data_IF_666288013982
#
_entry.id   IF_666288013982
#
_cell.length_a   1.000
_cell.length_b   1.000
_cell.length_c   1.000
_cell.angle_alpha   90.00
_cell.angle_beta   90.00
_cell.angle_gamma   90.00
#
_symmetry.space_group_name_H-M   'P 1'
#
loop_
_entity.id
_entity.type
_entity.pdbx_description
1 polymer ?
#
# COMPACT_ATOMS: atom_id res chain seq x y z
N UNK A 1 -14.99 0.47 -9.98
CA UNK A 1 -13.97 0.91 -10.86
C UNK A 1 -12.54 0.81 -10.18
N UNK A 2 -11.60 1.26 -10.94
CA UNK A 2 -10.24 0.57 -9.95
C UNK A 2 -9.31 2.21 -10.83
N UNK A 3 -8.64 2.48 -9.71
CA UNK A 3 -8.12 4.43 -10.61
C UNK A 3 -6.65 4.47 -10.08
N UNK A 4 -5.41 4.52 -10.78
CA UNK A 4 -3.94 4.84 -10.28
C UNK A 4 -3.82 6.30 -10.20
N UNK A 5 -4.23 6.69 -9.05
CA UNK A 5 -4.27 7.91 -8.27
C UNK A 5 -2.53 8.82 -8.14
N UNK A 6 -2.43 10.14 -8.77
CA UNK A 6 -1.02 10.19 -8.06
C UNK A 6 -1.09 11.37 -6.91
N UNK A 7 -1.44 10.73 -5.39
CA UNK A 7 -1.46 11.97 -4.60
C UNK A 7 -0.65 12.92 -4.26
N UNK A 8 -1.56 14.09 -3.88
CA UNK A 8 -0.45 15.17 -3.57
C UNK A 8 0.08 15.62 -2.52
N UNK A 9 1.15 16.33 -2.23
CA UNK A 9 1.74 16.93 -0.91
C UNK A 9 0.75 17.47 -0.55
N UNK A 10 1.10 17.14 1.37
CA UNK A 10 -0.14 17.78 2.11
C UNK A 10 -1.59 17.66 1.77
N UNK A 11 -2.19 16.42 1.63
CA UNK A 11 -3.47 16.17 1.77
C UNK A 11 -3.20 14.42 2.42
N UNK A 12 -4.51 13.88 3.09
CA UNK A 12 -4.23 12.66 3.41
C UNK A 12 -4.91 11.83 2.27
N UNK A 13 -4.61 10.50 2.67
CA UNK A 13 -5.61 9.55 1.67
C UNK A 13 -6.96 9.80 1.43
N UNK A 14 -7.59 9.49 2.83
CA UNK A 14 -8.58 10.07 2.91
C UNK A 14 -9.73 11.34 2.54
N UNK A 15 -9.03 12.63 2.41
CA UNK A 15 -8.75 13.42 1.42
C UNK A 15 -9.27 13.00 -0.02
N UNK A 16 -8.46 12.34 -0.75
CA UNK A 16 -8.11 11.86 -2.14
C UNK A 16 -9.61 11.01 -2.33
N UNK A 17 -10.09 10.14 -1.33
CA UNK A 17 -10.95 9.59 -1.34
C UNK A 17 -12.23 9.81 -1.08
N UNK A 18 -12.47 10.95 -0.20
CA UNK A 18 -13.71 12.07 -0.39
C UNK A 18 -13.76 12.86 -1.50
N UNK A 19 -12.86 13.57 -2.45
CA UNK A 19 -12.88 13.98 -3.16
C UNK A 19 -13.32 13.15 -4.79
N UNK A 20 -12.75 11.83 -4.69
CA UNK A 20 -13.48 11.30 -5.84
C UNK A 20 -14.62 10.88 -5.46
N UNK A 21 -14.76 10.53 -4.17
CA UNK A 21 -16.36 9.89 -3.56
C UNK A 21 -17.42 11.38 -4.15
N UNK A 22 -17.02 12.76 -4.09
CA UNK A 22 -18.17 13.27 -4.34
C UNK A 22 -18.05 13.62 -6.27
N UNK A 23 -16.76 13.63 -6.81
CA UNK A 23 -17.04 13.73 -8.05
C UNK A 23 -17.74 12.20 -8.77
N UNK A 24 -17.50 11.02 -7.73
CA UNK A 24 -18.30 10.10 -8.73
C UNK A 24 -19.73 9.97 -8.31
N UNK A 25 -20.39 10.88 -7.16
CA UNK A 25 -21.18 10.25 -6.48
C UNK A 25 -21.32 9.47 -6.10
N UNK A 26 -20.34 8.68 -5.66
CA UNK A 26 -20.25 7.19 -4.44
C UNK A 26 -20.13 7.32 -3.40
N UNK A 27 -20.35 6.57 -2.31
CA UNK A 27 -20.17 6.45 -1.06
C UNK A 27 -19.13 5.72 -0.77
N UNK A 28 -19.38 4.48 -1.72
CA UNK A 28 -18.63 3.07 -1.34
C UNK A 28 -16.91 3.60 -2.38
N UNK A 29 -16.35 4.03 -1.66
CA UNK A 29 -14.87 4.17 -2.43
C UNK A 29 -13.94 3.80 -1.18
N UNK A 30 -12.59 3.35 -1.42
CA UNK A 30 -11.63 2.76 -1.07
C UNK A 30 -10.07 2.82 -1.42
N UNK A 31 -9.38 2.18 -0.75
CA UNK A 31 -7.72 3.18 -0.94
C UNK A 31 -7.03 2.00 -0.94
N UNK A 32 -5.73 1.18 -1.09
CA UNK A 32 -5.21 0.03 -1.32
C UNK A 32 -4.06 0.36 -0.40
N UNK A 33 -3.90 1.57 0.55
CA UNK A 33 -2.78 1.92 1.75
C UNK A 33 -2.59 2.93 2.19
N UNK A 34 -2.78 3.49 2.86
CA UNK A 34 -2.53 4.94 3.44
C UNK A 34 -0.99 5.43 2.93
N UNK A 35 -1.10 6.53 2.60
CA UNK A 35 0.24 7.43 2.08
C UNK A 35 0.09 8.65 3.39
N UNK A 36 1.07 8.80 4.01
CA UNK A 36 1.59 10.04 5.60
C UNK A 36 0.93 11.61 4.32
N UNK A 37 0.60 12.68 5.21
CA UNK A 37 -0.08 13.41 4.51
C UNK A 37 1.34 14.59 3.81
N UNK A 38 2.90 14.29 4.25
CA UNK A 38 3.99 14.33 3.01
C UNK A 38 4.27 13.81 2.31
N UNK A 39 3.94 12.59 2.08
CA UNK A 39 4.19 11.71 1.04
C UNK A 39 3.46 11.91 0.28
N UNK A 40 3.66 11.59 -1.42
CA UNK A 40 3.42 11.52 -2.74
C UNK A 40 3.27 10.41 -3.32
N UNK A 41 2.56 10.30 -4.40
CA UNK A 41 2.86 9.27 -5.53
C UNK A 41 1.42 8.35 -5.66
N UNK A 42 1.74 6.61 -6.07
CA UNK A 42 0.81 6.14 -6.54
C UNK A 42 -0.07 5.55 -4.80
N UNK A 43 -1.33 6.23 -5.39
CA UNK A 43 -2.51 5.53 -4.52
C UNK A 43 -3.65 4.85 -5.38
N UNK A 44 -3.55 3.56 -5.11
CA UNK A 44 -4.83 2.97 -5.70
C UNK A 44 -6.23 3.19 -5.09
N UNK A 45 -7.19 3.77 -5.66
CA UNK A 45 -8.13 4.00 -5.15
C UNK A 45 -9.74 2.96 -6.53
N UNK A 46 -10.42 2.31 -5.24
CA UNK A 46 -11.57 1.38 -5.82
C UNK A 46 -12.72 2.26 -5.37
N UNK A 47 -13.51 1.83 -6.26
CA UNK A 47 -15.06 2.54 -6.02
C UNK A 47 -16.20 1.41 -6.24
N UNK A 48 -16.99 1.54 -5.82
CA UNK A 48 -18.46 0.77 -5.83
C UNK A 48 -17.89 -0.61 -5.54
N UNK A 49 -18.36 -1.49 -6.76
CA UNK A 49 -18.41 -3.27 -6.53
C UNK A 49 -16.96 -3.45 -5.97
N UNK A 50 -16.37 -2.43 -6.93
CA UNK A 50 -14.25 -2.67 -6.54
C UNK A 50 -13.60 -2.69 -5.53
N UNK A 51 -14.06 -2.14 -4.60
CA UNK A 51 -13.95 -1.62 -3.01
C UNK A 51 -13.40 -3.46 -2.45
N UNK A 52 -14.14 -4.35 -2.67
CA UNK A 52 -14.19 -5.97 -2.70
C UNK A 52 -12.37 -6.68 -2.79
N UNK A 53 -11.64 -6.25 -4.20
CA UNK A 53 -10.49 -6.12 -4.40
C UNK A 53 -9.48 -5.23 -3.76
N UNK A 54 -9.67 -4.37 -2.92
CA UNK A 54 -8.84 -3.14 -2.01
C UNK A 54 -8.00 -4.18 -1.35
N UNK A 55 -7.84 -5.28 -0.51
CA UNK A 55 -7.25 -6.26 0.21
C UNK A 55 -6.15 -6.80 -0.78
N UNK A 56 -6.63 -7.41 -2.23
CA UNK A 56 -5.81 -8.01 -3.18
C UNK A 56 -5.09 -6.73 -3.74
N UNK A 57 -5.43 -5.76 -3.97
CA UNK A 57 -4.26 -4.81 -4.24
C UNK A 57 -3.51 -4.20 -3.13
N UNK A 58 -4.10 -4.22 -2.13
CA UNK A 58 -3.14 -3.78 -0.81
C UNK A 58 -2.18 -4.59 -0.28
N UNK A 59 -2.08 -6.37 -0.94
CA UNK A 59 -0.96 -7.31 -0.41
C UNK A 59 0.16 -6.43 -1.57
N UNK A 60 0.26 -6.04 -2.68
CA UNK A 60 1.32 -5.98 -3.62
C UNK A 60 2.16 -5.10 -2.82
N UNK A 61 3.76 -5.77 -3.25
CA UNK A 61 4.95 -4.57 -3.05
C UNK A 61 5.25 -3.04 -3.15
N UNK A 62 5.33 -3.12 -2.55
CA UNK A 62 5.76 -1.29 -2.80
C UNK A 62 6.97 -0.60 -3.28
N UNK A 63 7.11 0.26 -4.31
CA UNK A 63 8.57 0.75 -4.48
C UNK A 63 8.03 2.43 -3.88
N UNK A 64 9.39 2.89 -3.21
CA UNK A 64 9.44 4.31 -2.80
C UNK A 64 10.62 5.03 -3.16
N UNK A 65 11.04 6.31 -3.40
CA UNK A 65 11.87 7.20 -3.23
C UNK A 65 11.75 7.90 -1.97
N UNK A 66 12.24 7.79 -0.66
CA UNK A 66 12.61 8.05 0.68
C UNK A 66 13.91 9.14 0.56
N UNK A 67 13.41 10.36 0.98
CA UNK A 67 14.79 11.42 1.87
C UNK A 67 14.78 11.18 3.17
N UNK A 68 15.81 10.83 3.57
CA UNK A 68 15.92 10.98 5.26
C UNK A 68 16.97 12.25 5.40
N UNK A 69 16.74 12.66 6.34
CA UNK A 69 17.49 14.17 7.06
C UNK A 69 17.98 13.53 8.40
N UNK A 70 19.55 13.25 8.36
CA UNK A 70 20.60 13.00 9.49
C UNK A 70 20.60 13.77 10.17
N UNK A 71 20.76 13.71 11.81
CA UNK A 71 21.12 14.61 12.89
C UNK A 71 20.05 14.92 13.85
N UNK A 72 19.04 14.86 13.19
CA UNK A 72 17.47 15.67 13.79
C UNK A 72 16.49 13.81 13.77
N UNK A 73 15.89 13.72 15.48
CA UNK A 73 14.29 13.19 15.06
C UNK A 73 13.40 14.11 15.71
N UNK A 74 12.05 13.78 15.04
CA UNK A 74 10.86 14.15 15.32
C UNK A 74 9.93 12.96 15.93
N UNK A 75 9.19 14.05 16.94
CA UNK A 75 8.20 12.51 17.32
C UNK A 75 7.30 12.09 16.52
N UNK A 76 6.89 12.44 15.36
CA UNK A 76 5.99 11.67 14.17
C UNK A 76 7.23 10.84 13.30
N UNK A 77 8.63 11.16 12.85
CA UNK A 77 9.24 10.73 12.54
C UNK A 77 9.39 11.18 11.07
N UNK A 78 9.33 11.95 10.78
CA UNK A 78 9.04 12.71 9.82
C UNK A 78 8.88 14.40 10.24
N UNK A 79 9.35 15.11 9.14
CA UNK A 79 9.89 16.55 9.36
C UNK A 79 8.92 17.39 9.56
N UNK A 80 7.16 17.15 9.84
CA UNK A 80 6.23 17.94 9.82
C UNK A 80 6.39 17.94 11.39
N UNK A 81 7.11 17.11 12.03
CA UNK A 81 6.61 16.72 13.27
C UNK A 81 7.70 17.75 14.32
N UNK A 82 7.70 17.53 15.49
CA UNK A 82 8.52 18.85 16.78
C UNK A 82 9.60 18.10 16.56
N UNK A 83 10.92 18.61 16.83
CA UNK A 83 12.03 18.13 16.82
C UNK A 83 12.09 17.74 18.41
N UNK A 84 12.24 16.77 18.54
CA UNK A 84 12.33 15.87 20.18
C UNK A 84 14.11 15.76 20.22
N UNK A 85 15.42 15.62 19.64
CA UNK A 85 16.44 14.91 19.83
C UNK A 85 17.28 15.50 18.62
N UNK A 86 18.43 16.05 18.82
CA UNK A 86 19.58 16.46 17.89
C UNK A 86 20.67 15.57 18.14
N UNK A 87 21.54 14.98 17.08
CA UNK A 87 22.48 14.37 17.12
C UNK A 87 23.50 14.59 16.21
N UNK A 88 25.43 14.64 16.55
CA UNK A 88 26.02 15.13 15.35
C UNK A 88 26.08 13.83 14.47
N UNK A 89 26.84 13.65 13.28
CA UNK A 89 27.04 12.52 12.58
C UNK A 89 27.94 12.64 12.14
N UNK A 90 29.33 11.67 11.60
CA UNK A 90 29.79 11.81 10.75
C UNK A 90 30.20 10.49 9.99
N UNK A 91 29.28 10.14 8.42
CA UNK A 91 29.14 9.43 7.56
C UNK A 91 30.13 9.40 6.21
N UNK A 92 30.24 8.26 5.93
CA UNK A 92 31.03 8.48 4.53
C UNK A 92 29.79 7.69 3.59
N UNK A 93 29.59 8.07 1.93
CA UNK A 93 29.06 7.53 1.48
C UNK A 93 28.89 5.82 1.47
N UNK A 94 30.15 5.37 1.58
CA UNK A 94 30.74 3.83 1.17
C UNK A 94 30.19 3.04 2.59
N UNK A 95 29.63 3.75 4.01
CA UNK A 95 28.79 3.39 4.75
C UNK A 95 27.67 3.58 5.02
N UNK A 96 27.22 4.79 4.30
CA UNK A 96 25.64 4.56 3.63
C UNK A 96 25.59 3.51 2.96
N UNK A 97 25.99 3.17 2.37
CA UNK A 97 26.05 2.05 1.06
C UNK A 97 25.69 1.10 1.96
N UNK A 98 26.91 0.52 2.67
CA UNK A 98 26.69 -0.77 3.55
C UNK A 98 25.62 -1.15 4.74
N UNK A 99 25.04 0.13 5.55
CA UNK A 99 24.12 0.32 6.25
C UNK A 99 22.94 -0.09 5.70
N UNK A 100 22.84 0.77 4.23
CA UNK A 100 21.53 -0.12 3.25
C UNK A 100 21.59 -1.28 3.12
N UNK A 101 22.51 -1.61 2.51
CA UNK A 101 22.23 -3.19 2.49
C UNK A 101 22.22 -3.87 3.35
N UNK A 102 22.61 -3.70 5.03
CA UNK A 102 21.92 -4.53 5.63
C UNK A 102 20.58 -4.76 6.14
N UNK A 103 20.03 -3.88 5.49
CA UNK A 103 18.61 -3.82 5.75
C UNK A 103 17.45 -5.03 4.48
N UNK A 104 18.62 -5.48 3.65
CA UNK A 104 17.74 -6.17 2.64
C UNK A 104 17.73 -7.58 3.15
N UNK A 105 16.39 -8.44 2.68
CA UNK A 105 15.88 -9.54 3.48
C UNK A 105 14.55 -8.79 4.55
N UNK A 106 14.25 -10.60 5.06
CA UNK A 106 12.88 -10.11 5.90
C UNK A 106 14.02 -9.59 7.20
N UNK A 107 13.05 -8.77 7.75
CA UNK A 107 13.36 -8.43 9.52
C UNK A 107 12.08 -8.08 10.38
N UNK A 108 12.35 -7.75 11.74
CA UNK A 108 11.02 -7.49 12.12
C UNK A 108 10.73 -6.13 12.38
N UNK A 109 10.01 -4.91 12.26
CA UNK A 109 9.95 -3.63 12.25
C UNK A 109 9.13 -3.16 13.31
N UNK A 110 9.18 -2.04 14.52
CA UNK A 110 8.40 -1.90 15.08
C UNK A 110 7.37 -0.67 14.29
N UNK A 111 6.00 -0.91 14.66
CA UNK A 111 5.25 -0.42 14.15
C UNK A 111 5.09 1.41 14.46
N UNK A 112 5.42 2.58 14.21
CA UNK A 112 5.48 3.51 15.09
C UNK A 112 3.87 4.10 15.18
N UNK A 113 3.86 4.84 16.66
CA UNK A 113 2.87 5.39 17.14
C UNK A 113 1.86 6.17 16.40
N UNK A 114 1.98 7.15 15.42
CA UNK A 114 1.45 8.07 14.32
C UNK A 114 1.12 6.71 12.90
N UNK A 115 0.32 5.65 13.32
CA UNK A 115 -0.43 4.80 12.71
C UNK A 115 -1.63 4.37 12.81
N UNK A 116 -2.21 4.18 11.98
CA UNK A 116 -4.06 3.83 12.42
C UNK A 116 -3.81 2.32 12.61
N UNK A 117 -2.88 1.48 12.64
CA UNK A 117 -2.78 0.19 13.76
C UNK A 117 -3.81 0.50 14.84
N UNK A 118 -4.86 -0.61 14.85
CA UNK A 118 -5.37 -0.25 16.33
C UNK A 118 -4.84 -1.31 17.11
N UNK A 119 -4.72 -1.37 18.33
CA UNK A 119 -5.32 -1.66 19.91
C UNK A 119 -5.71 -1.39 20.67
N UNK A 120 -6.62 -2.53 20.87
CA UNK A 120 -7.72 -2.51 22.36
C UNK A 120 -8.90 -1.77 21.61
N UNK A 121 -8.56 -2.22 19.99
CA UNK A 121 -9.82 -1.21 19.32
C UNK A 121 -9.48 0.23 19.04
N UNK A 122 -8.45 0.56 19.49
CA UNK A 122 -7.83 2.29 19.31
C UNK A 122 -6.89 2.40 18.36
N UNK A 123 -7.06 3.12 17.73
CA UNK A 123 -5.58 3.63 16.73
C UNK A 123 -4.15 4.44 17.36
N UNK A 124 -3.49 3.76 17.41
CA UNK A 124 -2.20 4.43 17.76
C UNK A 124 -2.40 5.85 17.93
N UNK A 125 -2.21 6.32 16.84
CA UNK A 125 -2.11 7.68 16.53
C UNK A 125 -3.10 8.90 17.50
N UNK A 126 -4.35 8.08 17.99
CA UNK A 126 -5.02 8.22 19.08
C UNK A 126 -4.80 8.12 20.39
N UNK A 127 -3.44 7.04 20.89
CA UNK A 127 -2.97 7.20 21.66
C UNK A 127 -1.80 8.16 21.97
N UNK A 128 -1.05 8.24 21.03
CA UNK A 128 -0.20 9.76 20.71
C UNK A 128 -0.63 10.82 21.04
N UNK A 129 -1.98 11.40 20.90
CA UNK A 129 -2.52 12.44 20.60
C UNK A 129 -3.24 13.10 21.94
N UNK A 130 -3.18 11.65 22.87
CA UNK A 130 -3.70 11.83 24.34
C UNK A 130 -2.76 11.40 25.37
N UNK A 131 -1.58 11.56 24.83
CA UNK A 131 -0.35 11.36 25.96
C UNK A 131 -0.53 9.67 26.34
N UNK A 132 -1.17 9.18 26.00
CA UNK A 132 -1.67 7.39 26.62
C UNK A 132 -0.05 6.66 26.03
N UNK A 133 0.27 6.24 27.02
CA UNK A 133 1.07 4.88 27.15
C UNK A 133 0.38 3.89 26.28
N UNK A 134 0.89 3.28 25.35
CA UNK A 134 1.02 1.85 24.46
C UNK A 134 2.11 1.03 23.92
N UNK A 135 1.93 -0.44 24.25
CA UNK A 135 3.03 -1.60 23.66
C UNK A 135 3.19 -1.22 22.25
N UNK A 136 3.70 -0.88 21.53
CA UNK A 136 3.80 -0.94 19.87
C UNK A 136 4.23 -2.04 19.67
N UNK A 137 3.07 -2.64 18.58
CA UNK A 137 3.14 -3.88 18.09
C UNK A 137 4.82 -3.68 16.87
N UNK A 138 5.37 -4.92 17.12
CA UNK A 138 5.75 -5.69 15.89
C UNK A 138 5.50 -6.33 14.47
N UNK A 139 6.22 -6.15 13.32
CA UNK A 139 5.20 -7.15 12.42
C UNK A 139 6.71 -7.85 11.48
N UNK A 140 6.68 -8.34 10.90
CA UNK A 140 7.74 -9.36 9.67
C UNK A 140 7.68 -8.24 8.84
N UNK A 141 8.48 -7.80 7.96
CA UNK A 141 9.00 -6.82 7.30
C UNK A 141 9.73 -7.86 5.93
N UNK A 142 9.79 -7.20 4.99
CA UNK A 142 10.88 -7.74 3.50
C UNK A 142 11.02 -6.43 2.93
N UNK A 143 12.78 -6.34 3.11
CA UNK A 143 12.95 -5.50 1.99
C UNK A 143 13.78 -6.41 0.79
N UNK A 144 13.27 -6.37 -0.37
CA UNK A 144 13.65 -6.64 -1.51
C UNK A 144 14.80 -6.15 -2.48
N UNK A 145 14.75 -4.88 -2.50
CA UNK A 145 15.69 -3.99 -3.05
C UNK A 145 15.94 -2.87 -2.41
N UNK A 146 17.25 -2.10 -1.94
CA UNK A 146 17.14 -1.18 -1.40
C UNK A 146 18.93 -0.35 -2.06
N UNK A 147 18.68 0.86 -2.54
CA UNK A 147 19.70 1.25 -3.28
C UNK A 147 19.70 2.71 -3.03
N UNK A 148 20.96 3.05 -3.00
CA UNK A 148 21.85 4.68 -2.95
C UNK A 148 21.43 5.36 -4.04
N UNK A 149 20.85 6.55 -4.10
CA UNK A 149 20.31 7.19 -5.48
C UNK A 149 21.22 8.57 -4.85
N UNK A 150 21.32 9.38 -4.11
CA UNK A 150 22.09 10.78 -3.41
C UNK A 150 22.42 10.83 -2.21
N UNK A 151 23.61 11.37 -1.88
CA UNK A 151 24.14 11.77 -0.19
C UNK A 151 24.62 13.18 -0.82
N UNK A 152 24.16 14.20 -0.12
CA UNK A 152 24.41 15.95 0.06
C UNK A 152 24.29 16.49 1.47
N UNK A 153 25.36 16.84 2.02
CA UNK A 153 24.77 17.37 3.33
C UNK A 153 24.52 16.23 4.74
N UNK A 154 23.23 16.54 4.70
CA UNK A 154 22.50 15.97 5.97
C UNK A 154 21.75 15.10 4.95
N UNK A 155 21.11 15.29 4.10
CA UNK A 155 20.45 14.62 3.22
C UNK A 155 21.21 12.86 2.22
N UNK A 156 20.00 11.93 3.03
CA UNK A 156 20.33 10.77 1.95
C UNK A 156 18.64 10.43 1.56
N UNK A 157 19.03 9.96 -0.02
CA UNK A 157 18.00 10.02 -0.91
C UNK A 157 18.33 8.79 -1.54
N UNK A 158 17.09 7.80 -1.01
CA UNK A 158 17.34 6.18 -1.73
C UNK A 158 15.88 5.63 -2.47
N UNK A 159 16.36 4.65 -3.19
CA UNK A 159 14.78 3.78 -3.67
C UNK A 159 14.86 2.58 -2.99
N UNK A 160 13.55 2.12 -2.65
CA UNK A 160 13.40 0.86 -1.40
C UNK A 160 12.17 0.48 -2.03
N UNK A 161 12.51 -1.16 -2.07
CA UNK A 161 11.13 -1.84 -2.44
C UNK A 161 10.69 -2.58 -1.20
N UNK A 162 9.60 -2.94 -0.88
CA UNK A 162 9.32 -3.54 0.80
C UNK A 162 7.83 -4.60 0.32
N UNK A 163 7.59 -5.38 1.27
CA UNK A 163 6.44 -5.93 1.28
C UNK A 163 5.27 -4.81 2.01
N UNK A 164 4.43 -5.28 1.97
CA UNK A 164 2.74 -4.78 2.32
C UNK A 164 3.38 -4.38 4.39
N UNK A 165 2.79 -2.74 4.71
CA UNK A 165 2.67 -3.25 5.58
C UNK A 165 4.15 -2.54 6.81
N UNK A 166 5.13 -2.08 5.74
CA UNK A 166 6.56 -2.14 5.80
C UNK A 166 5.73 0.01 5.90
N UNK A 167 6.48 0.06 7.23
CA UNK A 167 6.51 1.71 7.21
C UNK A 167 7.93 2.55 6.97
N UNK A 168 8.04 3.35 6.04
CA UNK A 168 9.75 4.08 5.89
C UNK A 168 9.78 5.07 6.45
N UNK A 169 9.08 5.49 7.61
CA UNK A 169 9.28 6.01 8.64
C UNK A 169 10.30 5.20 10.07
N UNK A 170 10.26 4.81 9.97
CA UNK A 170 10.59 3.60 11.28
C UNK A 170 11.82 2.68 10.28
N UNK A 171 11.67 2.63 9.26
CA UNK A 171 13.17 2.16 8.12
C UNK A 171 14.06 3.29 8.41
N UNK A 172 13.72 4.41 8.37
CA UNK A 172 14.95 5.52 8.27
C UNK A 172 15.03 5.81 9.63
N UNK A 173 14.37 5.55 10.70
CA UNK A 173 14.80 5.77 12.57
C UNK A 173 15.98 4.62 12.18
N UNK A 174 15.77 3.74 12.14
CA UNK A 174 16.58 2.24 12.31
C UNK A 174 18.11 2.29 11.58
N UNK A 175 17.46 3.17 10.49
CA UNK A 175 18.79 3.32 9.34
C UNK A 175 19.50 4.00 10.31
N UNK A 176 19.17 5.28 10.60
CA UNK A 176 19.76 6.64 11.54
C UNK A 176 20.39 6.25 12.93
N UNK A 177 19.67 4.94 13.91
CA UNK A 177 20.49 4.01 14.78
C UNK A 177 21.63 3.55 14.50
N UNK A 178 21.61 3.06 13.27
CA UNK A 178 22.38 1.81 12.36
C UNK A 178 23.88 2.86 12.07
N UNK A 179 23.46 4.22 11.52
CA UNK A 179 24.90 5.16 11.61
C UNK A 179 24.85 6.10 12.82
N UNK A 180 24.82 5.30 13.68
CA UNK A 180 25.17 6.05 14.81
C UNK A 180 24.38 7.01 15.44
N UNK A 181 23.35 7.64 14.57
CA UNK A 181 23.04 8.96 14.83
C UNK A 181 21.22 9.03 15.27
N UNK A 182 20.73 9.98 14.95
CA UNK A 182 18.94 9.85 14.70
C UNK A 182 18.61 10.47 13.19
N UNK A 183 17.98 10.24 12.57
CA UNK A 183 17.29 10.93 11.48
C UNK A 183 15.81 10.58 11.36
N UNK A 184 14.86 11.55 10.18
CA UNK A 184 13.98 11.85 10.24
C UNK A 184 13.72 11.43 8.73
N UNK A 185 12.30 11.38 8.25
CA UNK A 185 11.89 11.45 6.64
C UNK A 185 11.41 12.88 6.41
N UNK A 186 12.32 13.12 5.40
CA UNK A 186 12.38 14.80 4.96
C UNK A 186 10.79 14.47 3.81
N UNK A 187 11.00 13.66 3.05
CA UNK A 187 10.67 13.59 1.82
C UNK A 187 10.15 11.92 1.59
N UNK A 188 9.15 11.92 1.04
CA UNK A 188 8.79 9.96 0.14
C UNK A 188 7.58 10.11 -0.91
N UNK A 189 8.30 9.48 -1.75
CA UNK A 189 7.30 9.11 -2.81
C UNK A 189 7.45 7.70 -3.36
N UNK A 190 6.10 7.05 -3.48
CA UNK A 190 5.42 5.75 -3.66
C UNK A 190 5.75 6.24 -5.46
N UNK A 191 6.53 5.25 -6.14
CA UNK A 191 6.89 5.52 -7.41
C UNK A 191 6.16 4.00 -8.00
N UNK A 192 5.50 3.13 -7.03
CA UNK A 192 4.74 1.64 -7.25
C UNK A 192 4.29 1.36 -6.03
N UNK A 193 3.00 0.74 -7.48
CA UNK A 193 2.42 -0.43 -6.01
C UNK A 193 2.17 -1.22 -6.84
N UNK A 194 2.65 -3.13 -6.40
CA UNK A 194 2.48 -3.88 -7.56
C UNK A 194 3.23 -3.62 -9.16
N UNK A 195 1.99 -3.66 -10.04
CA UNK A 195 2.54 -3.29 -11.50
C UNK A 195 2.04 -1.74 -11.57
N UNK A 196 1.64 -0.56 -10.80
CA UNK A 196 0.79 0.17 -10.94
C UNK A 196 2.24 1.20 -10.42
N UNK A 197 2.55 1.71 -11.91
CA UNK A 197 3.69 3.05 -11.47
C UNK A 197 3.11 4.35 -11.69
N UNK A 198 3.85 5.59 -10.89
CA UNK A 198 3.41 6.64 -10.74
C UNK A 198 3.44 6.88 -11.96
N UNK A 199 4.09 7.33 -12.82
CA UNK A 199 4.11 7.62 -14.73
C UNK A 199 2.73 7.41 -14.91
N UNK A 200 1.99 6.04 -14.85
CA UNK A 200 0.64 5.62 -15.18
C UNK A 200 -0.45 6.12 -14.20
N UNK A 201 0.15 7.36 -13.36
CA UNK A 201 -1.29 7.45 -12.07
C UNK A 201 -1.80 9.41 -12.85
N UNK A 202 -3.22 9.18 -12.51
CA UNK A 202 -3.50 10.38 -12.65
C UNK A 202 -3.47 11.57 -11.64
N UNK A 203 -3.90 12.84 -12.16
CA UNK A 203 -3.60 13.98 -10.52
C UNK A 203 -5.30 13.72 -10.55
N UNK A 204 -5.39 14.25 -9.07
CA UNK A 204 -6.85 14.90 -8.94
C UNK A 204 -7.50 15.41 -9.76
N UNK A 205 -6.84 17.30 -10.64
CA UNK A 205 -7.31 17.47 -11.75
C UNK A 205 -7.71 16.59 -13.41
N UNK A 206 -6.79 15.74 -13.48
CA UNK A 206 -7.13 14.74 -14.23
C UNK A 206 -8.63 14.29 -13.92
N UNK A 207 -9.03 13.74 -12.49
CA UNK A 207 -10.07 12.88 -12.62
C UNK A 207 -11.06 14.15 -12.51
N UNK A 208 -11.32 15.08 -12.03
CA UNK A 208 -12.14 16.22 -11.99
C UNK A 208 -12.49 16.61 -13.57
N UNK A 209 -11.61 16.32 -13.96
CA UNK A 209 -11.60 16.73 -15.68
C UNK A 209 -12.24 15.31 -16.33
N UNK A 210 -12.62 14.31 -15.94
CA UNK A 210 -12.79 13.00 -16.84
C UNK A 210 -11.90 12.81 -17.54
N UNK A 211 -10.73 12.82 -17.32
CA UNK A 211 -9.65 12.57 -18.42
C UNK A 211 -8.98 11.41 -17.61
N UNK A 212 -9.07 10.43 -17.20
CA UNK A 212 -8.44 9.18 -16.53
C UNK A 212 -9.43 8.20 -17.19
N UNK A 213 -8.60 7.19 -17.01
CA UNK A 213 -8.49 5.33 -17.82
C UNK A 213 -9.04 4.49 -16.77
N UNK A 214 -9.94 3.75 -16.55
CA UNK A 214 -9.53 2.89 -14.94
C UNK A 214 -8.91 2.02 -15.46
N UNK A 215 -8.74 0.94 -14.34
CA UNK A 215 -7.46 0.02 -14.64
C UNK A 215 -8.57 -0.95 -14.80
N UNK A 216 -8.58 -1.79 -15.71
CA UNK A 216 -9.44 -3.05 -16.12
C UNK A 216 -9.57 -4.91 -15.48
N UNK A 217 -10.03 -5.00 -14.90
CA UNK A 217 -10.46 -6.45 -14.01
C UNK A 217 -9.63 -7.36 -14.70
N UNK A 218 -9.54 -7.66 -15.66
CA UNK A 218 -8.31 -8.55 -16.35
C UNK A 218 -6.64 -8.28 -16.29
N UNK A 219 -6.24 -6.87 -16.30
CA UNK A 219 -5.18 -6.67 -15.82
C UNK A 219 -4.82 -6.54 -14.30
N UNK A 220 -5.69 -5.86 -13.37
CA UNK A 220 -6.01 -6.12 -11.74
C UNK A 220 -5.45 -7.86 -11.43
N UNK A 221 -6.40 -8.81 -12.13
CA UNK A 221 -6.31 -10.31 -11.75
C UNK A 221 -5.60 -10.96 -12.98
N UNK A 222 -4.49 -10.06 -13.77
CA UNK A 222 -3.74 -11.16 -14.52
C UNK A 222 -2.92 -11.99 -13.85
N UNK A 223 -2.30 -12.23 -13.09
CA UNK A 223 -1.69 -12.72 -11.82
C UNK A 223 -2.11 -14.26 -11.42
N UNK A 224 -3.46 -14.21 -11.17
CA UNK A 224 -4.16 -15.13 -11.10
C UNK A 224 -4.50 -16.58 -12.23
N UNK A 225 -4.40 -17.54 -11.93
CA UNK A 225 -4.63 -18.40 -13.09
C UNK A 225 -6.31 -18.38 -13.12
N UNK A 226 -6.70 -18.61 -14.53
CA UNK A 226 -8.09 -18.11 -14.93
C UNK A 226 -8.89 -19.93 -15.47
N UNK A 227 -10.36 -19.94 -14.83
CA UNK A 227 -10.95 -21.29 -15.36
C UNK A 227 -12.17 -20.56 -16.27
N UNK A 228 -12.05 -21.14 -17.46
CA UNK A 228 -13.37 -20.79 -18.06
C UNK A 228 -14.89 -21.65 -17.52
N UNK A 229 -15.93 -20.89 -17.51
CA UNK A 229 -17.33 -21.87 -16.80
C UNK A 229 -17.89 -21.61 -18.32
N UNK A 230 -18.51 -22.95 -18.42
CA UNK A 230 -19.58 -23.57 -18.95
C UNK A 230 -20.70 -22.86 -18.30
N UNK A 231 -22.21 -22.66 -19.31
CA UNK A 231 -23.44 -22.42 -18.32
C UNK A 231 -23.92 -23.06 -16.88
N UNK A 232 -23.61 -23.94 -16.73
CA UNK A 232 -24.39 -24.65 -15.80
C UNK A 232 -23.62 -24.60 -14.87
N UNK A 233 -22.00 -24.46 -14.80
CA UNK A 233 -21.32 -23.87 -13.59
C UNK A 233 -21.36 -22.37 -13.17
N UNK A 234 -21.59 -22.00 -14.46
CA UNK A 234 -21.86 -20.10 -13.97
C UNK A 234 -22.74 -19.81 -13.20
N UNK A 235 -23.94 -20.96 -13.79
CA UNK A 235 -25.18 -20.61 -12.60
C UNK A 235 -24.85 -20.78 -11.26
N UNK A 236 -23.80 -21.81 -11.17
CA UNK A 236 -23.60 -22.44 -9.55
C UNK A 236 -23.04 -21.29 -9.22
N UNK A 237 -22.08 -20.83 -9.43
CA UNK A 237 -20.65 -19.48 -9.38
C UNK A 237 -21.40 -18.65 -9.20
N UNK A 238 -22.72 -18.33 -9.64
CA UNK A 238 -23.73 -17.16 -9.58
C UNK A 238 -24.50 -17.17 -7.87
N UNK A 239 -24.69 -18.23 -7.84
CA UNK A 239 -25.27 -18.81 -6.46
C UNK A 239 -24.44 -18.85 -5.15
N UNK A 240 -23.07 -18.64 -5.58
CA UNK A 240 -22.24 -18.84 -4.40
C UNK A 240 -21.77 -20.23 -4.16
N UNK A 241 -22.30 -20.88 -5.18
CA UNK A 241 -21.61 -22.43 -5.00
C UNK A 241 -20.66 -22.94 -4.70
N UNK A 242 -20.16 -23.56 -4.30
CA UNK A 242 -18.62 -24.89 -4.27
C UNK A 242 -18.20 -25.46 -5.57
N UNK A 243 -16.99 -25.12 -5.51
CA UNK A 243 -16.45 -25.79 -6.89
C UNK A 243 -15.23 -26.75 -6.73
N UNK A 244 -15.91 -28.01 -7.41
CA UNK A 244 -14.05 -28.62 -7.43
C UNK A 244 -13.46 -28.80 -8.72
N UNK A 245 -12.57 -27.81 -9.11
CA UNK A 245 -11.40 -27.33 -9.86
C UNK A 245 -10.45 -28.59 -9.49
N UNK A 246 -9.98 -28.91 -11.22
CA UNK A 246 -8.35 -29.95 -10.92
C UNK A 246 -7.64 -28.85 -11.52
N UNK A 247 -6.99 -27.57 -10.25
CA UNK A 247 -6.31 -26.59 -10.32
C UNK A 247 -5.84 -26.84 -8.83
N UNK A 248 -3.94 -26.29 -8.90
CA UNK A 248 -3.66 -26.48 -7.44
C UNK A 248 -3.19 -25.06 -6.57
N UNK A 249 -3.95 -24.33 -7.79
CA UNK A 249 -4.10 -22.73 -6.93
C UNK A 249 -4.39 -22.44 -6.13
N UNK A 250 -3.94 -21.60 -5.30
CA UNK A 250 -4.87 -21.21 -4.04
C UNK A 250 -5.88 -20.11 -4.37
N UNK A 251 -5.89 -19.14 -5.26
CA UNK A 251 -6.71 -18.45 -5.94
C UNK A 251 -6.67 -18.45 -7.43
N UNK A 252 -8.10 -18.85 -7.94
CA UNK A 252 -8.26 -18.71 -8.95
C UNK A 252 -9.72 -17.84 -9.56
N UNK A 253 -9.01 -17.02 -10.90
CA UNK A 253 -10.33 -16.15 -11.52
C UNK A 253 -11.52 -17.10 -12.42
N UNK A 254 -12.37 -17.07 -12.15
CA UNK A 254 -13.93 -17.57 -12.39
C UNK A 254 -14.01 -16.83 -13.65
N UNK A 255 -13.72 -17.44 -15.05
CA UNK A 255 -14.08 -16.51 -16.16
C UNK A 255 -15.67 -16.89 -16.99
N UNK A 256 -16.89 -16.36 -17.36
CA UNK A 256 -17.73 -16.66 -18.12
C UNK A 256 -17.90 -15.56 -19.20
N UNK A 257 -17.76 -15.88 -20.44
CA UNK A 257 -17.95 -15.53 -21.84
C UNK A 257 -16.49 -14.41 -21.83
N UNK A 258 -15.22 -14.54 -21.30
CA UNK A 258 -14.09 -13.87 -20.89
C UNK A 258 -14.43 -12.97 -20.00
N UNK A 259 -15.37 -12.89 -19.41
CA UNK A 259 -15.58 -11.42 -18.52
C UNK A 259 -14.78 -12.40 -16.69
N UNK A 260 -14.66 -11.89 -15.91
CA UNK A 260 -14.16 -12.39 -14.40
C UNK A 260 -15.77 -12.12 -13.88
N UNK A 261 -16.02 -13.34 -13.50
CA UNK A 261 -17.18 -13.31 -12.28
C UNK A 261 -17.01 -13.67 -11.07
N UNK A 262 -16.06 -14.20 -10.75
CA UNK A 262 -15.60 -14.69 -9.14
C UNK A 262 -14.19 -15.03 -9.30
N UNK A 263 -13.52 -14.48 -8.09
CA UNK A 263 -12.35 -15.33 -7.46
C UNK A 263 -12.63 -16.20 -6.62
N UNK A 264 -12.44 -17.42 -6.75
CA UNK A 264 -12.64 -18.43 -5.72
C UNK A 264 -11.29 -18.96 -5.37
N UNK A 265 -11.25 -19.21 -3.46
CA UNK A 265 -9.65 -19.87 -3.11
C UNK A 265 -10.26 -21.36 -2.71
N UNK A 266 -9.30 -21.96 -2.65
CA UNK A 266 -8.97 -23.18 -2.49
C UNK A 266 -9.37 -23.25 -1.08
N UNK A 267 -9.38 -24.49 -0.46
CA UNK A 267 -9.74 -24.46 1.07
C UNK A 267 -9.92 -26.00 1.10
N UNK A 268 -8.97 -27.25 1.23
CA UNK A 268 -8.71 -28.55 1.16
C UNK A 268 -8.62 -28.54 -0.31
N UNK A 269 -9.74 -29.38 -0.43
CA UNK A 269 -9.65 -29.66 -1.67
C UNK A 269 -10.86 -29.26 -2.67
N UNK A 270 -11.29 -27.65 -2.02
CA UNK A 270 -12.75 -27.31 -2.40
C UNK A 270 -12.15 -25.65 -2.99
N UNK A 271 -13.01 -25.53 -3.79
CA UNK A 271 -12.83 -23.86 -3.90
C UNK A 271 -14.09 -23.10 -3.72
N UNK A 272 -13.96 -22.34 -2.62
CA UNK A 272 -15.10 -21.44 -2.30
C UNK A 272 -15.08 -20.28 -2.67
N UNK A 273 -16.00 -19.49 -2.90
CA UNK A 273 -16.44 -17.82 -3.05
C UNK A 273 -15.17 -17.41 -2.42
N UNK A 274 -14.46 -16.50 -2.77
CA UNK A 274 -13.49 -15.53 -2.03
C UNK A 274 -14.10 -14.32 -2.14
N UNK A 275 -14.04 -13.94 -3.83
CA UNK A 275 -14.89 -12.07 -3.87
C UNK A 275 -15.73 -12.57 -4.89
N UNK A 276 -17.04 -12.12 -5.15
CA UNK A 276 -18.00 -12.03 -6.08
C UNK A 276 -17.47 -10.75 -7.23
N UNK A 277 -17.41 -10.95 -8.57
CA UNK A 277 -16.94 -9.79 -9.13
C UNK A 277 -17.93 -9.10 -9.92
N UNK A 278 -18.53 -10.02 -10.50
CA UNK A 278 -20.25 -10.00 -11.06
C UNK A 278 -21.71 -9.11 -9.82
N UNK A 279 -21.80 -7.69 -10.38
CA UNK A 279 -22.87 -7.50 -10.01
C UNK A 279 -24.38 -7.94 -10.48
N UNK A 280 -24.56 -8.65 -9.46
CA UNK A 280 -26.56 -9.39 -9.89
C UNK A 280 -27.21 -7.93 -10.23
N UNK A 281 -27.81 -7.89 -11.29
CA UNK A 281 -28.78 -6.90 -11.79
C UNK A 281 -29.95 -6.40 -11.44
N UNK A 282 -30.12 -7.47 -10.39
CA UNK A 282 -31.47 -7.85 -9.80
C UNK A 282 -31.15 -7.15 -8.10
N UNK A 283 -30.40 -5.73 -8.08
CA UNK A 283 -30.27 -5.16 -6.58
C UNK A 283 -30.26 -4.01 -6.82
N UNK A 284 -31.16 -3.56 -7.65
CA UNK A 284 -31.32 -2.13 -8.02
C UNK A 284 -33.04 -1.89 -7.81
#
# INVERSE_FOLDING_TARGET
MIINVCKEKNMTSRDVVNIISRHLHTKKVGHTGTLDPLATGVLIVCTNHDTKLVDILTSKNKEYIATMRLGIQTDTGDITGNIIKRATYKVTKDQIIKVLNNFLGSSTQTVPIYSAVKINGKKLYEYARNGEEVTLPTREINISSIELLDYHDDLIKFKVTVSKGTYIRSLIEDIGKTLQTVATMEDLVRTKQGNYKIEDSYTLEDIKNDNYKPIPLNIVLKDYHTYNLNATEYFKVKNGSKMLLNIDDKIVTLLYNNKPIALYRKENDIYRVYKMLEINTDDN
#
